data_IF_929959164390
#
_entry.id   IF_929959164390
#
_cell.length_a   1.000
_cell.length_b   1.000
_cell.length_c   1.000
_cell.angle_alpha   90.00
_cell.angle_beta   90.00
_cell.angle_gamma   90.00
#
_symmetry.space_group_name_H-M   'P 1'
#
loop_
_entity.id
_entity.type
_entity.pdbx_description
1 polymer ?
#
# COMPACT_ATOMS: atom_id res chain seq x y z
N UNK A 1 -9.78 17.18 5.74
CA UNK A 1 -9.27 17.09 4.26
C UNK A 1 -7.71 17.80 4.60
N UNK A 2 -7.05 17.70 3.85
CA UNK A 2 -5.47 18.45 4.08
C UNK A 2 -5.54 19.73 4.09
N UNK A 3 -4.39 20.72 4.80
CA UNK A 3 -4.30 21.53 4.53
C UNK A 3 -2.98 22.23 5.15
N UNK A 4 -2.65 23.49 4.61
CA UNK A 4 -1.43 23.77 4.44
C UNK A 4 0.00 23.18 5.48
N UNK A 5 -1.08 22.63 6.64
CA UNK A 5 0.50 22.49 7.69
C UNK A 5 0.22 20.52 7.29
N UNK A 6 -0.80 20.16 6.63
CA UNK A 6 -0.43 18.95 6.07
C UNK A 6 0.94 18.16 5.71
N UNK A 7 2.13 17.60 5.77
CA UNK A 7 2.88 17.37 5.36
C UNK A 7 2.54 16.31 4.09
N UNK A 8 4.04 16.96 3.40
CA UNK A 8 3.83 15.93 1.94
C UNK A 8 5.11 15.45 1.99
N UNK A 9 3.94 14.14 2.00
CA UNK A 9 5.04 12.31 2.01
C UNK A 9 5.64 12.46 0.37
N UNK A 10 7.47 12.06 0.58
CA UNK A 10 7.58 11.01 -0.43
C UNK A 10 6.93 9.80 -0.72
N UNK A 11 6.77 9.28 -1.99
CA UNK A 11 6.08 8.10 -1.69
C UNK A 11 6.92 7.16 -3.01
N UNK A 12 7.42 6.02 -3.14
CA UNK A 12 7.79 5.53 -4.64
C UNK A 12 6.68 4.37 -4.42
N UNK A 13 5.98 3.62 -5.49
CA UNK A 13 5.58 2.63 -5.98
C UNK A 13 5.70 1.66 -6.68
N UNK A 14 5.77 0.03 -6.58
CA UNK A 14 6.78 -0.73 -7.45
C UNK A 14 6.29 -0.92 -8.38
N UNK A 15 4.56 -0.53 -8.88
CA UNK A 15 3.99 -0.78 -10.16
C UNK A 15 5.06 -0.56 -11.35
N UNK A 16 5.79 0.36 -11.34
CA UNK A 16 6.40 0.90 -13.00
C UNK A 16 7.64 0.05 -13.21
N UNK A 17 8.31 0.01 -12.60
CA UNK A 17 9.11 -0.99 -12.24
C UNK A 17 9.03 -2.76 -12.81
N UNK A 18 8.70 -2.52 -13.52
CA UNK A 18 8.78 -4.33 -13.97
C UNK A 18 7.60 -5.43 -12.80
N UNK A 19 6.96 -5.09 -12.06
CA UNK A 19 6.53 -6.04 -11.03
C UNK A 19 5.45 -6.38 -11.11
N UNK A 20 4.86 -6.15 -11.95
CA UNK A 20 3.72 -7.35 -12.19
C UNK A 20 3.87 -8.97 -12.08
N UNK A 21 4.79 -9.04 -12.09
CA UNK A 21 5.69 -10.52 -11.70
C UNK A 21 6.27 -11.20 -10.64
N UNK A 22 6.08 -9.57 -9.96
CA UNK A 22 6.19 -9.95 -8.22
C UNK A 22 7.75 -9.09 -7.97
N UNK A 23 7.32 -8.26 -7.02
CA UNK A 23 8.08 -7.90 -6.08
C UNK A 23 8.71 -8.88 -5.61
N UNK A 24 10.15 -9.09 -5.31
CA UNK A 24 10.49 -9.90 -4.29
C UNK A 24 11.24 -9.79 -3.22
N UNK A 25 11.47 -10.41 -2.23
CA UNK A 25 12.02 -10.15 -0.85
C UNK A 25 13.94 -9.86 -1.37
N UNK A 26 14.05 -10.10 -2.32
CA UNK A 26 15.54 -9.63 -2.87
C UNK A 26 15.46 -8.15 -3.81
N UNK A 27 14.72 -8.18 -4.26
CA UNK A 27 14.36 -7.21 -5.94
C UNK A 27 14.17 -5.79 -4.56
N UNK A 28 13.05 -5.91 -3.89
CA UNK A 28 12.24 -4.71 -2.86
C UNK A 28 13.64 -4.31 -1.70
N UNK A 29 14.73 -5.36 -1.36
CA UNK A 29 15.60 -5.13 -0.17
C UNK A 29 16.59 -4.03 -1.68
N UNK A 30 17.11 -4.63 -2.48
CA UNK A 30 18.07 -3.99 -3.38
C UNK A 30 17.24 -2.66 -3.83
N UNK A 31 16.10 -2.20 -4.14
CA UNK A 31 15.54 -1.50 -4.47
C UNK A 31 15.74 -0.38 -3.25
N UNK A 32 15.65 -1.02 -1.87
CA UNK A 32 15.80 0.08 -0.84
C UNK A 32 17.18 0.35 -0.72
N UNK A 33 18.32 -0.65 -0.78
CA UNK A 33 19.66 -0.22 -0.53
C UNK A 33 19.72 1.01 -1.87
N UNK A 34 19.30 1.26 -2.70
CA UNK A 34 18.96 2.10 -3.75
C UNK A 34 18.96 3.18 -3.03
N UNK A 35 17.61 3.30 -2.48
CA UNK A 35 17.45 4.78 -1.83
C UNK A 35 18.11 4.94 -0.42
N UNK A 36 18.79 3.95 0.35
CA UNK A 36 19.56 4.28 1.24
C UNK A 36 20.61 4.82 1.01
N UNK A 37 21.06 4.73 -0.36
CA UNK A 37 22.27 5.21 -0.56
C UNK A 37 22.03 6.98 -1.48
N UNK A 38 20.70 6.83 -1.72
CA UNK A 38 20.13 8.36 -2.36
C UNK A 38 19.61 9.21 -1.13
N UNK A 39 19.72 8.52 -0.10
CA UNK A 39 19.15 8.90 1.43
C UNK A 39 20.93 9.39 1.88
N UNK A 40 22.12 8.28 2.05
CA UNK A 40 23.03 8.53 2.77
C UNK A 40 23.98 9.65 1.70
N UNK A 41 23.93 9.49 0.25
CA UNK A 41 24.92 9.99 -0.35
C UNK A 41 24.32 12.01 -0.56
N UNK A 42 22.98 11.74 -0.94
CA UNK A 42 22.50 13.60 -1.09
C UNK A 42 21.45 13.95 0.12
N UNK A 43 21.07 13.15 0.46
CA UNK A 43 20.33 13.61 1.51
C UNK A 43 18.60 13.79 0.84
N UNK A 44 18.34 12.65 0.63
CA UNK A 44 17.27 12.65 -0.59
C UNK A 44 16.26 11.78 0.40
N UNK A 45 15.02 12.25 0.85
CA UNK A 45 14.53 11.45 1.98
C UNK A 45 13.07 10.32 1.10
N UNK A 46 13.07 9.40 1.18
CA UNK A 46 12.02 8.49 1.15
C UNK A 46 10.91 8.70 2.05
N UNK A 47 10.00 9.02 1.87
CA UNK A 47 8.81 8.52 3.32
C UNK A 47 8.37 7.37 3.38
N UNK A 48 7.64 6.77 2.24
CA UNK A 48 7.09 5.61 2.04
C UNK A 48 8.04 4.90 0.88
N UNK A 49 7.58 3.72 1.30
CA UNK A 49 8.18 2.19 0.16
C UNK A 49 6.87 1.39 0.02
N UNK A 50 5.92 1.56 -0.77
CA UNK A 50 4.90 1.19 -1.58
C UNK A 50 4.51 0.09 -1.87
N UNK A 51 4.79 -0.96 -1.80
CA UNK A 51 4.49 -2.08 -2.31
C UNK A 51 2.88 -1.95 -3.27
N UNK A 52 3.38 -2.38 -4.58
CA UNK A 52 2.23 -2.43 -5.20
C UNK A 52 1.57 -3.28 -5.96
N UNK A 53 0.62 -3.74 -7.16
CA UNK A 53 -0.06 -4.87 -7.09
C UNK A 53 1.07 -5.98 -7.42
N UNK A 54 0.97 -7.29 -7.56
CA UNK A 54 1.86 -8.52 -7.49
C UNK A 54 2.29 -8.95 -5.91
N UNK A 55 1.82 -8.05 -5.09
CA UNK A 55 3.00 -8.13 -3.53
C UNK A 55 2.11 -9.09 -2.95
N UNK A 56 0.75 -9.01 -2.67
CA UNK A 56 0.15 -9.40 -1.76
C UNK A 56 -1.72 -9.75 -2.12
N UNK A 57 -1.85 -10.08 -3.83
CA UNK A 57 -2.56 -10.16 -4.56
C UNK A 57 -4.19 -11.06 -3.98
N UNK A 58 -3.56 -12.01 -3.69
CA UNK A 58 -4.81 -13.04 -2.93
C UNK A 58 -6.10 -13.07 -3.98
N UNK A 59 -7.24 -13.89 -3.36
CA UNK A 59 -8.16 -13.54 -3.88
C UNK A 59 -9.01 -12.34 -4.30
N UNK A 60 -9.00 -11.95 -6.07
CA UNK A 60 -10.30 -11.15 -6.08
C UNK A 60 -9.22 -9.75 -5.87
N UNK A 61 -7.66 -10.08 -6.20
CA UNK A 61 -6.96 -9.35 -5.33
C UNK A 61 -7.00 -8.59 -4.41
N UNK A 62 -7.73 -8.75 -3.21
CA UNK A 62 -7.56 -7.86 -2.24
C UNK A 62 -6.73 -7.79 -1.57
N UNK A 63 -5.59 -8.97 -1.37
CA UNK A 63 -4.49 -8.79 -0.82
C UNK A 63 -5.08 -9.73 0.66
N UNK A 64 -3.51 -10.77 0.44
CA UNK A 64 -3.33 -11.67 1.17
C UNK A 64 -1.87 -12.21 1.52
N UNK A 65 -1.46 -12.41 2.60
CA UNK A 65 0.25 -13.26 2.72
C UNK A 65 0.11 -14.66 2.90
N UNK A 66 -1.24 -14.97 2.89
CA UNK A 66 -1.80 -16.28 3.08
C UNK A 66 -1.05 -17.44 2.12
N UNK A 67 -0.98 -16.37 0.59
CA UNK A 67 -0.79 -17.64 -0.63
C UNK A 67 0.15 -17.82 -0.86
N UNK A 68 0.77 -19.16 -1.69
CA UNK A 68 2.17 -19.56 -2.08
C UNK A 68 2.37 -18.57 -2.79
N UNK A 69 2.11 -17.59 -3.45
CA UNK A 69 2.79 -16.99 -3.96
C UNK A 69 3.81 -16.07 -3.05
N UNK A 70 3.07 -15.50 -2.34
CA UNK A 70 3.33 -14.77 -1.23
C UNK A 70 4.59 -14.99 -0.54
N UNK A 71 4.32 -16.15 0.03
CA UNK A 71 5.05 -17.10 0.70
C UNK A 71 6.83 -17.59 -0.57
N UNK A 72 6.46 -17.55 -1.35
CA UNK A 72 7.86 -17.86 -1.98
C UNK A 72 8.53 -16.74 -2.68
N UNK A 73 7.68 -15.31 -3.00
CA UNK A 73 8.34 -14.05 -3.07
C UNK A 73 9.01 -13.46 -1.65
N UNK A 74 8.67 -13.60 -0.96
CA UNK A 74 8.52 -13.23 0.62
C UNK A 74 8.81 -14.04 1.51
N UNK A 75 9.57 -14.78 1.72
CA UNK A 75 9.81 -15.89 2.24
C UNK A 75 10.24 -15.26 4.03
N UNK A 76 10.93 -14.36 4.61
CA UNK A 76 10.78 -14.25 5.42
C UNK A 76 9.96 -12.79 6.18
N UNK A 77 8.59 -13.05 5.13
CA UNK A 77 7.60 -11.75 5.44
C UNK A 77 8.32 -10.42 4.92
N UNK A 78 7.38 -9.55 5.31
CA UNK A 78 7.85 -8.20 5.74
C UNK A 78 9.23 -7.45 6.30
N UNK A 79 9.64 -8.80 7.65
CA UNK A 79 10.44 -8.51 8.81
C UNK A 79 11.88 -7.95 8.01
N UNK A 80 12.38 -8.61 7.31
CA UNK A 80 13.71 -7.96 6.76
C UNK A 80 13.71 -6.78 6.00
N UNK A 81 12.31 -6.14 5.37
CA UNK A 81 12.36 -5.11 4.56
C UNK A 81 11.91 -3.75 5.51
N UNK A 82 11.10 -3.82 6.81
CA UNK A 82 10.83 -2.98 7.43
C UNK A 82 12.06 -3.04 8.23
N UNK A 83 12.50 -3.43 8.43
CA UNK A 83 14.34 -3.26 9.44
C UNK A 83 14.77 -2.46 8.72
N UNK A 84 14.90 -2.85 7.49
CA UNK A 84 15.91 -2.06 6.54
C UNK A 84 15.50 -0.58 5.97
N UNK A 85 14.35 -0.38 5.79
CA UNK A 85 13.58 0.76 5.57
C UNK A 85 13.43 1.71 6.68
N UNK A 86 13.13 1.28 7.56
CA UNK A 86 13.50 1.82 9.31
C UNK A 86 14.81 1.94 9.34
N UNK A 87 16.01 1.63 8.59
CA UNK A 87 17.53 1.81 8.90
C UNK A 87 17.53 3.41 8.65
N UNK A 88 16.87 3.75 7.66
CA UNK A 88 16.81 5.19 6.55
C UNK A 88 15.60 6.44 6.43
N UNK A 89 14.30 5.56 8.20
CA UNK A 89 13.45 6.67 8.61
C UNK A 89 12.54 6.09 7.08
N UNK A 90 12.26 5.37 6.58
CA UNK A 90 11.55 4.85 6.04
C UNK A 90 10.16 3.99 6.07
N UNK A 91 9.31 4.43 6.15
CA UNK A 91 7.90 3.45 6.08
C UNK A 91 7.25 2.67 5.33
N UNK A 92 6.43 1.88 5.48
CA UNK A 92 6.04 0.64 4.23
C UNK A 92 4.71 1.61 3.94
N UNK A 93 4.55 0.90 2.37
CA UNK A 93 2.85 0.92 2.07
C UNK A 93 2.65 -0.32 1.32
N UNK A 94 1.06 -0.31 0.78
CA UNK A 94 0.65 -1.51 0.56
C UNK A 94 -0.85 -1.34 -0.67
N UNK A 95 -0.54 -1.57 -1.72
CA UNK A 95 -1.65 -1.97 -2.51
C UNK A 95 -2.68 -2.99 -2.47
N UNK A 96 -3.81 -2.73 -2.23
CA UNK A 96 -4.71 -4.06 -1.98
C UNK A 96 -5.99 -3.47 -2.27
N UNK A 97 -6.83 -4.38 -2.48
CA UNK A 97 -8.60 -4.07 -2.56
C UNK A 97 -9.25 -3.37 -1.28
N UNK A 98 -10.12 -3.29 -1.40
CA UNK A 98 -11.05 -2.02 -0.13
C UNK A 98 -11.85 -3.24 0.33
N UNK A 99 -12.25 -4.32 -0.09
CA UNK A 99 -13.24 -5.05 0.57
C UNK A 99 -11.70 -6.48 0.83
N UNK A 100 -12.49 -7.65 1.24
CA UNK A 100 -11.71 -8.71 1.11
C UNK A 100 -12.50 -9.24 2.60
N UNK A 101 -13.13 -8.82 3.02
CA UNK A 101 -13.91 -9.01 4.46
C UNK A 101 -14.51 -10.55 4.41
N UNK A 102 -14.81 -11.06 3.50
CA UNK A 102 -15.59 -12.54 3.47
C UNK A 102 -17.54 -11.81 3.31
N UNK A 103 -17.58 -13.37 3.84
CA UNK A 103 -18.77 -13.27 4.31
C UNK A 103 -19.49 -14.08 5.92
N UNK A 104 -18.41 -14.58 6.22
CA UNK A 104 -18.47 -14.65 8.14
C UNK A 104 -17.77 -13.73 8.87
N UNK A 105 -17.99 -13.60 10.26
CA UNK A 105 -17.10 -13.25 10.84
C UNK A 105 -15.62 -13.18 11.14
N UNK A 106 -15.94 -14.72 11.39
CA UNK A 106 -14.17 -15.03 11.33
C UNK A 106 -13.53 -14.29 9.94
N UNK A 107 -13.84 -14.54 8.86
CA UNK A 107 -13.26 -13.83 7.61
C UNK A 107 -13.18 -12.24 7.79
N UNK A 108 -14.16 -11.67 8.21
CA UNK A 108 -13.64 -10.24 8.46
C UNK A 108 -12.78 -10.21 9.59
N UNK A 109 -13.14 -10.67 10.84
CA UNK A 109 -11.93 -10.72 11.22
C UNK A 109 -10.71 -10.88 11.65
N UNK A 110 -10.69 -11.87 10.36
CA UNK A 110 -8.82 -12.33 9.87
C UNK A 110 -8.09 -11.20 9.03
N UNK A 111 -9.24 -10.51 8.15
CA UNK A 111 -8.97 -9.32 7.44
C UNK A 111 -8.25 -8.04 7.93
N UNK A 112 -9.03 -7.78 9.42
CA UNK A 112 -8.83 -6.95 10.28
C UNK A 112 -7.36 -6.89 10.64
N UNK A 113 -7.14 -8.35 11.42
CA UNK A 113 -6.00 -8.57 12.23
C UNK A 113 -5.12 -8.58 11.36
N UNK A 114 -5.18 -9.13 9.80
CA UNK A 114 -3.78 -9.00 9.27
C UNK A 114 -3.72 -7.72 8.63
N UNK A 115 -4.59 -6.48 8.53
CA UNK A 115 -4.16 -5.24 8.28
C UNK A 115 -3.99 -4.38 9.20
N UNK A 116 -4.30 -4.51 10.44
CA UNK A 116 -4.21 -4.22 12.02
C UNK A 116 -2.31 -4.67 12.12
N UNK A 117 -1.83 -5.76 12.13
CA UNK A 117 -1.12 -6.52 12.19
C UNK A 117 0.14 -5.82 11.42
N UNK A 118 -0.04 -5.34 9.46
CA UNK A 118 0.77 -4.17 8.96
C UNK A 118 1.24 -3.25 10.24
N UNK A 119 0.21 -2.69 10.43
CA UNK A 119 0.55 -1.33 11.06
C UNK A 119 1.29 -1.26 12.47
N UNK A 120 0.75 -2.85 12.89
CA UNK A 120 1.45 -2.61 14.45
C UNK A 120 2.87 -3.09 14.56
N UNK A 121 2.84 -3.87 13.51
CA UNK A 121 3.94 -4.38 13.63
C UNK A 121 5.31 -4.88 12.41
N UNK A 122 4.92 -3.51 11.37
CA UNK A 122 5.83 -3.07 10.60
C UNK A 122 5.62 -1.74 10.19
N UNK A 123 4.91 -0.71 10.95
CA UNK A 123 5.16 0.43 11.06
C UNK A 123 4.17 1.11 9.30
N UNK A 124 3.43 0.13 8.83
CA UNK A 124 2.82 0.56 7.54
C UNK A 124 1.82 1.80 7.82
N UNK A 125 2.58 2.76 6.34
CA UNK A 125 2.18 4.00 6.51
C UNK A 125 1.24 4.46 5.37
N UNK A 126 0.94 3.55 4.40
CA UNK A 126 -0.29 3.57 3.26
C UNK A 126 -0.50 2.46 3.29
N UNK A 127 -2.25 2.64 2.97
CA UNK A 127 -3.16 1.82 2.15
C UNK A 127 -3.56 2.57 0.76
N UNK A 128 -3.17 1.54 -0.17
CA UNK A 128 -3.56 2.01 -1.68
C UNK A 128 -4.71 1.61 -2.08
N UNK A 129 -6.19 1.62 -1.86
CA UNK A 129 -7.16 0.86 -2.20
C UNK A 129 -7.72 1.19 -3.65
N UNK A 130 -7.60 -0.01 -4.66
CA UNK A 130 -7.74 0.49 -5.90
C UNK A 130 -9.19 -0.40 -6.61
N UNK A 131 -9.77 0.32 -7.40
CA UNK A 131 -11.19 0.18 -7.61
C UNK A 131 -10.98 -1.37 -8.52
N UNK A 132 -9.99 -1.42 -9.32
CA UNK A 132 -9.63 -2.20 -10.03
C UNK A 132 -9.74 -3.36 -9.33
N UNK A 133 -9.92 -3.54 -7.99
CA UNK A 133 -9.92 -4.73 -7.28
C UNK A 133 -11.76 -5.12 -7.11
N UNK A 134 -12.31 -4.19 -7.63
CA UNK A 134 -14.05 -4.29 -7.18
C UNK A 134 -13.97 -3.02 -6.15
N UNK A 135 -15.63 -2.64 -6.04
CA UNK A 135 -15.91 -1.68 -5.15
C UNK A 135 -15.91 -2.29 -3.82
N UNK A 136 -15.97 -1.39 -2.34
CA UNK A 136 -15.97 -2.20 -1.36
C UNK A 136 -17.68 -2.61 -1.14
N UNK A 137 -18.37 -3.48 -0.87
CA UNK A 137 -19.40 -3.90 -0.54
C UNK A 137 -20.64 -3.29 0.26
N UNK A 138 -21.78 -2.34 0.21
CA UNK A 138 -22.41 -1.96 0.78
C UNK A 138 -22.68 -2.23 2.35
N UNK A 139 -23.00 -3.85 2.33
CA UNK A 139 -22.88 -4.36 3.73
C UNK A 139 -21.19 -4.96 4.68
N UNK A 140 -20.08 -4.00 3.72
CA UNK A 140 -19.05 -4.26 4.27
C UNK A 140 -18.23 -2.95 5.12
N UNK A 141 -19.14 -1.61 4.20
CA UNK A 141 -18.99 -0.21 4.93
C UNK A 141 -18.46 -0.51 6.37
N UNK A 142 -19.01 -0.69 7.40
CA UNK A 142 -19.23 -0.71 8.68
C UNK A 142 -17.58 -1.54 9.26
N UNK A 143 -17.44 -3.12 8.73
CA UNK A 143 -16.00 -3.57 9.11
C UNK A 143 -15.16 -2.87 8.31
N UNK A 144 -15.31 -2.00 7.34
CA UNK A 144 -14.08 -1.13 7.00
C UNK A 144 -13.76 0.63 7.75
N UNK A 145 -14.96 0.83 8.43
CA UNK A 145 -14.92 1.72 9.08
C UNK A 145 -14.29 1.31 10.55
N UNK A 146 -14.45 0.07 11.18
CA UNK A 146 -14.11 -0.83 12.21
C UNK A 146 -12.02 -0.73 11.88
N UNK A 147 -11.71 -1.20 10.91
CA UNK A 147 -10.85 -1.83 10.02
C UNK A 147 -9.80 -0.38 10.41
N UNK A 148 -10.13 0.59 9.81
CA UNK A 148 -9.44 1.68 9.73
C UNK A 148 -9.49 3.13 10.86
N UNK A 149 -10.50 2.44 12.09
CA UNK A 149 -10.11 2.76 13.15
C UNK A 149 -9.32 1.87 14.22
N UNK A 150 -9.30 0.77 14.07
CA UNK A 150 -8.17 -0.10 14.80
C UNK A 150 -6.75 0.30 14.21
N UNK A 151 -6.27 0.02 13.04
CA UNK A 151 -4.71 0.75 12.20
C UNK A 151 -4.64 1.83 12.35
N UNK A 152 -5.48 2.51 12.91
CA UNK A 152 -5.03 4.17 13.56
C UNK A 152 -4.58 4.57 14.90
N UNK A 153 -4.90 3.31 15.48
CA UNK A 153 -4.31 3.08 16.73
C UNK A 153 -2.67 2.84 16.86
N UNK A 154 -2.58 2.19 15.73
CA UNK A 154 -0.67 1.89 15.77
C UNK A 154 -0.04 2.96 14.72
N UNK A 155 -1.01 3.23 13.55
CA UNK A 155 -0.42 4.23 12.55
C UNK A 155 -1.28 5.42 12.55
N UNK A 156 -1.08 6.34 13.26
CA UNK A 156 -2.61 7.58 13.62
C UNK A 156 -2.30 8.29 12.40
N UNK A 157 -1.29 8.67 11.41
CA UNK A 157 -0.75 9.30 10.14
C UNK A 157 -1.57 8.55 9.40
N UNK A 158 -1.57 7.35 9.09
CA UNK A 158 -2.26 6.31 7.73
C UNK A 158 -2.88 6.85 6.41
N UNK A 159 -1.87 6.51 5.63
CA UNK A 159 -2.60 7.49 4.08
C UNK A 159 -3.56 6.57 4.23
N UNK A 160 -4.82 6.68 3.22
CA UNK A 160 -5.43 5.99 3.25
C UNK A 160 -6.10 6.79 1.42
N UNK A 161 -5.45 6.13 0.72
CA UNK A 161 -4.73 6.49 -0.86
C UNK A 161 -6.29 5.46 -1.70
N UNK A 162 -7.51 6.62 -1.57
CA UNK A 162 -8.40 5.83 -2.51
C UNK A 162 -8.43 6.12 -3.43
N UNK A 163 -8.25 5.25 -4.48
CA UNK A 163 -8.12 4.94 -6.17
C UNK A 163 -9.51 4.68 -6.85
N UNK A 164 -10.49 5.29 -7.29
CA UNK A 164 -11.34 5.24 -7.79
C UNK A 164 -12.54 4.82 -7.06
N UNK A 165 -12.40 4.47 -5.91
CA UNK A 165 -13.46 3.94 -5.08
C UNK A 165 -14.55 4.99 -4.19
N UNK A 166 -15.55 4.56 -4.31
CA UNK A 166 -16.84 4.56 -3.47
C UNK A 166 -16.98 4.18 -2.38
N UNK A 167 -16.49 4.82 -0.99
CA UNK A 167 -16.68 4.03 0.23
C UNK A 167 -17.63 4.31 0.47
N UNK A 168 -18.57 5.09 0.40
CA UNK A 168 -19.99 5.04 1.28
C UNK A 168 -19.90 5.65 2.26
N UNK A 169 -20.11 5.41 3.62
CA UNK A 169 -19.74 5.69 4.61
C UNK A 169 -18.11 5.86 5.14
N UNK A 170 -17.60 4.33 4.97
CA UNK A 170 -15.91 4.78 4.71
C UNK A 170 -14.91 5.75 4.34
N UNK A 171 -15.88 6.89 3.55
CA UNK A 171 -15.06 7.91 2.93
C UNK A 171 -14.80 9.19 3.86
N UNK A 172 -15.28 8.84 5.18
CA UNK A 172 -14.36 10.01 6.17
C UNK A 172 -13.09 9.18 6.30
N UNK A 173 -12.36 8.54 6.35
CA UNK A 173 -11.29 8.12 6.67
C UNK A 173 -10.43 7.78 5.53
N UNK A 174 -10.73 8.55 4.10
CA UNK A 174 -9.91 7.94 2.87
C UNK A 174 -9.25 9.75 3.04
N UNK A 175 -7.57 9.71 3.09
CA UNK A 175 -6.91 10.91 3.10
C UNK A 175 -6.55 11.48 1.66
N UNK A 176 -6.38 10.84 0.61
CA UNK A 176 -6.62 11.22 -0.92
C UNK A 176 -7.32 10.67 -1.53
N UNK A 177 -7.79 11.31 -2.90
CA UNK A 177 -8.68 10.99 -3.51
C UNK A 177 -7.98 10.97 -5.68
N UNK A 178 -8.06 10.05 -5.73
CA UNK A 178 -7.68 9.88 -7.41
C UNK A 178 -9.17 10.29 -8.13
N UNK A 179 -9.41 11.63 -8.45
CA UNK A 179 -11.06 11.86 -9.29
C UNK A 179 -10.71 11.14 -10.82
N UNK A 180 -11.54 10.37 -11.12
CA UNK A 180 -11.83 10.14 -12.32
C UNK A 180 -10.93 10.39 -13.87
N UNK A 181 -9.93 10.12 -13.75
CA UNK A 181 -9.26 10.20 -14.87
C UNK A 181 -7.82 8.86 -14.84
N UNK A 182 -7.63 9.16 -16.01
CA UNK A 182 -6.50 8.11 -16.39
C UNK A 182 -5.16 8.66 -15.56
N UNK A 183 -4.47 7.59 -15.34
CA UNK A 183 -3.00 8.45 -14.59
C UNK A 183 -2.14 8.90 -15.11
N UNK A 184 -1.24 10.00 -15.23
CA UNK A 184 -0.92 10.60 -16.28
C UNK A 184 0.71 9.87 -16.50
N UNK A 185 0.89 9.08 -15.29
CA UNK A 185 2.07 8.16 -15.92
C UNK A 185 2.50 7.86 -16.95
N UNK A 186 1.36 7.53 -17.78
CA UNK A 186 1.67 6.77 -19.19
C UNK A 186 2.20 7.88 -19.80
N UNK A 187 1.90 9.18 -19.97
CA UNK A 187 2.36 9.96 -20.75
C UNK A 187 3.60 10.52 -19.89
N UNK A 188 4.47 9.90 -19.64
CA UNK A 188 5.62 10.25 -19.01
C UNK A 188 6.33 8.99 -19.84
N UNK A 189 5.89 8.01 -19.83
CA UNK A 189 6.63 6.91 -20.08
C UNK A 189 6.32 6.97 -21.71
N UNK A 190 5.57 7.73 -22.45
CA UNK A 190 5.59 8.14 -23.55
C UNK A 190 6.62 8.92 -24.28
N UNK A 191 6.41 10.03 -23.74
CA UNK A 191 7.46 10.87 -23.91
C UNK A 191 8.55 10.54 -23.91
N UNK A 192 9.24 9.72 -22.69
CA UNK A 192 10.41 9.32 -23.19
C UNK A 192 10.61 8.37 -23.91
N UNK A 193 9.93 7.22 -24.33
CA UNK A 193 9.99 6.43 -25.45
C UNK A 193 9.87 7.25 -27.03
N UNK A 194 9.66 8.53 -26.79
CA UNK A 194 10.28 9.09 -27.79
C UNK A 194 11.36 9.51 -28.25
N UNK A 195 12.04 10.12 -26.84
CA UNK A 195 13.30 10.43 -26.59
C UNK A 195 14.71 9.24 -27.03
N UNK A 196 14.19 7.75 -26.65
CA UNK A 196 15.36 7.31 -26.81
C UNK A 196 14.81 6.21 -28.25
#
# INVERSE_FOLDING_TARGET
GATEATPSYSQYFSWINNTNEGSTEENTLANLAFFKWLHDEYGMKLDIYAFDAGTIDGPRYYGSTKTDKFKKQYPRGFKPIYEYAKSFDCRLGVWLGPDGFGDTAKEEQERIDMLVGFCRDYEFALFKMDAVCTQLRPDKQKAFDRLMTEVRKHSPDLILLNHRLKLGEAKKHATTFLWGGAETYIDVHMANREMT
#
